data_IF_834289485939
#
_entry.id   IF_834289485939
#
_cell.length_a   1.000
_cell.length_b   1.000
_cell.length_c   1.000
_cell.angle_alpha   90.00
_cell.angle_beta   90.00
_cell.angle_gamma   90.00
#
_symmetry.space_group_name_H-M   'P 1'
#
loop_
_entity.id
_entity.type
_entity.pdbx_description
1 polymer ?
#
# COMPACT_ATOMS: atom_id res chain seq x y z
N UNK A 1 26.37 24.12 18.96
CA UNK A 1 25.65 23.75 18.52
C UNK A 1 24.75 23.32 17.04
N UNK A 2 24.56 22.25 16.29
CA UNK A 2 24.02 22.04 15.16
C UNK A 2 23.04 23.19 14.63
N UNK A 3 23.41 24.10 13.61
CA UNK A 3 22.26 24.74 12.89
C UNK A 3 20.92 23.90 12.13
N UNK A 4 20.11 24.31 12.30
CA UNK A 4 19.11 23.28 11.73
C UNK A 4 19.17 22.88 10.34
N UNK A 5 19.62 23.86 9.53
CA UNK A 5 19.51 23.96 8.22
C UNK A 5 21.19 22.85 7.99
N UNK A 6 22.11 22.76 8.80
CA UNK A 6 23.41 21.71 8.58
C UNK A 6 22.49 20.35 8.61
N UNK A 7 21.89 20.34 9.62
CA UNK A 7 21.20 18.69 9.98
C UNK A 7 20.32 18.09 8.98
N UNK A 8 19.52 19.46 8.02
CA UNK A 8 18.91 19.12 6.91
C UNK A 8 19.56 18.69 6.01
N UNK A 9 20.91 19.31 5.57
CA UNK A 9 22.16 18.83 4.29
C UNK A 9 22.51 17.64 4.70
N UNK A 10 22.66 17.15 5.92
CA UNK A 10 23.54 15.96 6.42
C UNK A 10 22.32 14.67 5.85
N UNK A 11 21.22 15.02 5.92
CA UNK A 11 19.81 14.20 5.71
C UNK A 11 19.57 14.01 4.44
N UNK A 12 19.81 15.37 3.98
CA UNK A 12 19.55 15.13 1.80
C UNK A 12 20.65 14.34 1.23
N UNK A 13 22.09 14.27 1.91
CA UNK A 13 23.23 13.71 1.02
C UNK A 13 22.94 12.83 1.84
N UNK A 14 22.17 11.64 2.26
CA UNK A 14 22.21 10.49 3.11
C UNK A 14 21.22 9.43 1.73
N UNK A 15 22.07 8.67 1.46
CA UNK A 15 21.03 7.34 0.99
C UNK A 15 19.49 6.96 1.47
N UNK A 16 18.99 6.23 0.55
CA UNK A 16 17.77 6.18 1.00
C UNK A 16 17.96 4.67 2.13
N UNK A 17 18.89 4.03 1.99
CA UNK A 17 19.28 2.93 2.68
C UNK A 17 19.65 3.58 4.10
N UNK A 18 20.43 4.53 4.27
CA UNK A 18 20.96 4.92 5.18
C UNK A 18 20.12 5.91 6.15
N UNK A 19 19.10 6.49 5.50
CA UNK A 19 17.93 7.38 5.77
C UNK A 19 17.15 6.30 7.03
N UNK A 20 17.03 5.16 6.23
CA UNK A 20 16.16 4.01 7.18
C UNK A 20 16.82 3.54 7.95
N UNK A 21 17.92 3.40 8.00
CA UNK A 21 18.97 2.82 9.66
C UNK A 21 19.28 4.22 10.07
N UNK A 22 18.75 5.35 10.08
CA UNK A 22 19.26 6.56 10.92
C UNK A 22 17.44 6.64 11.43
N UNK A 23 16.48 6.31 10.94
CA UNK A 23 14.96 6.49 11.23
C UNK A 23 14.99 5.39 12.37
N UNK A 24 15.43 4.01 11.90
CA UNK A 24 15.46 2.71 12.90
C UNK A 24 16.04 3.19 14.31
N UNK A 25 17.51 3.72 14.21
CA UNK A 25 18.15 4.27 15.25
C UNK A 25 17.64 4.88 16.35
N UNK A 26 17.03 6.23 15.42
CA UNK A 26 15.64 6.39 16.23
C UNK A 26 14.69 6.81 16.96
N UNK A 27 13.96 5.37 16.60
CA UNK A 27 13.09 4.31 17.08
C UNK A 27 13.45 3.80 18.04
N UNK A 28 14.87 3.40 18.45
CA UNK A 28 15.53 2.53 19.13
C UNK A 28 16.21 3.27 20.51
N UNK A 29 16.34 4.74 20.32
CA UNK A 29 16.93 5.41 20.86
C UNK A 29 16.32 6.44 21.81
N UNK A 30 15.07 6.81 21.35
CA UNK A 30 13.99 7.60 21.73
C UNK A 30 13.02 6.46 21.86
N UNK A 31 12.81 5.39 22.11
CA UNK A 31 11.69 4.55 22.01
C UNK A 31 10.46 4.98 21.73
N UNK A 32 10.57 5.83 20.35
CA UNK A 32 9.48 5.84 19.67
C UNK A 32 8.92 4.98 18.52
N UNK A 33 8.39 3.32 19.57
CA UNK A 33 7.78 2.36 18.67
C UNK A 33 6.50 2.50 19.28
N UNK A 34 5.78 2.28 18.35
CA UNK A 34 4.08 2.45 18.16
C UNK A 34 3.10 1.48 19.07
N UNK A 35 4.42 0.13 19.75
CA UNK A 35 4.26 -1.00 20.97
C UNK A 35 3.46 -0.52 22.43
N UNK A 36 3.39 0.87 22.81
CA UNK A 36 2.90 0.93 23.97
C UNK A 36 1.88 1.30 24.73
N UNK A 37 0.74 1.76 23.70
CA UNK A 37 -0.76 1.33 24.46
C UNK A 37 -1.95 0.57 23.64
N UNK A 38 -1.25 -0.98 22.87
CA UNK A 38 -2.18 -1.71 22.58
C UNK A 38 -3.05 -2.82 23.46
N UNK A 39 -2.21 -2.10 24.96
CA UNK A 39 -2.57 -3.74 26.00
C UNK A 39 -3.75 -2.86 26.80
N UNK A 40 -3.96 -1.96 26.85
CA UNK A 40 -5.45 -1.34 27.89
C UNK A 40 -6.71 -1.62 27.03
N UNK A 41 -7.15 -2.07 26.14
CA UNK A 41 -8.30 -1.71 25.14
C UNK A 41 -9.03 -3.17 24.97
N UNK A 42 -8.86 -4.19 26.07
CA UNK A 42 -9.78 -5.26 26.19
C UNK A 42 -10.91 -5.07 26.45
N UNK A 43 -11.89 -4.47 25.34
CA UNK A 43 -13.48 -4.52 25.71
C UNK A 43 -14.16 -4.06 24.31
N UNK A 44 -15.66 -4.68 23.45
CA UNK A 44 -15.53 -4.51 22.34
C UNK A 44 -16.39 -3.46 21.83
N UNK A 45 -16.26 -2.50 20.96
CA UNK A 45 -17.00 -2.01 20.34
C UNK A 45 -16.78 -1.90 18.69
N UNK A 46 -17.18 -1.92 17.82
CA UNK A 46 -17.23 -1.38 16.55
C UNK A 46 -16.17 -0.63 16.07
N UNK A 47 -15.28 -1.03 14.76
CA UNK A 47 -14.84 -0.40 13.56
C UNK A 47 -13.31 -0.16 13.86
N UNK A 48 -12.86 -1.46 13.71
CA UNK A 48 -11.40 -1.64 13.21
C UNK A 48 -11.02 -1.79 11.74
N UNK A 49 -10.31 -1.11 11.17
CA UNK A 49 -8.84 -0.46 11.51
C UNK A 49 -8.50 0.30 10.73
N UNK A 50 -7.61 1.34 11.48
CA UNK A 50 -6.39 2.05 10.56
C UNK A 50 -5.27 1.42 9.99
N UNK A 51 -5.39 0.52 9.38
CA UNK A 51 -4.34 -0.24 8.47
C UNK A 51 -3.01 0.63 7.97
N UNK A 52 -2.15 1.68 8.12
CA UNK A 52 -1.45 1.86 7.29
C UNK A 52 -0.29 1.90 8.32
N UNK A 53 0.29 0.53 8.60
CA UNK A 53 1.82 0.33 9.42
C UNK A 53 1.83 -1.83 8.95
N UNK A 54 1.77 -1.86 8.39
CA UNK A 54 2.71 -3.43 8.39
C UNK A 54 3.17 -3.93 7.21
N UNK A 55 4.57 -2.88 6.31
CA UNK A 55 5.09 -3.86 4.94
C UNK A 55 6.71 -3.85 4.50
N UNK A 56 7.64 -4.14 5.71
CA UNK A 56 8.61 -4.51 5.99
C UNK A 56 9.19 -5.98 6.26
N UNK A 57 7.97 -7.06 5.94
CA UNK A 57 8.23 -8.52 6.41
C UNK A 57 7.52 -9.19 5.80
N UNK A 58 6.80 -8.71 4.33
CA UNK A 58 6.04 -9.67 3.95
C UNK A 58 6.21 -9.69 2.30
N UNK A 59 6.82 -11.15 2.08
CA UNK A 59 7.12 -10.82 0.94
C UNK A 59 5.91 -11.78 -0.30
N UNK A 60 4.87 -11.25 0.06
CA UNK A 60 3.62 -11.35 -0.27
C UNK A 60 2.37 -10.33 0.10
N UNK A 61 2.30 -9.46 -0.94
CA UNK A 61 1.07 -8.32 -0.87
C UNK A 61 0.36 -8.48 -1.61
N UNK A 62 -1.06 -8.46 -0.83
CA UNK A 62 -2.31 -8.22 -1.03
C UNK A 62 -2.50 -6.98 -2.19
N UNK A 63 -3.10 -7.56 -3.50
CA UNK A 63 -3.59 -6.25 -4.34
C UNK A 63 -5.37 -6.33 -4.61
N UNK A 64 -4.95 -4.83 -3.91
CA UNK A 64 -7.08 -4.49 -4.27
C UNK A 64 -7.08 -3.47 -4.64
N UNK A 65 -7.98 -3.38 -5.73
CA UNK A 65 -8.79 -2.58 -6.99
C UNK A 65 -9.51 -1.60 -6.18
N UNK A 66 -9.61 -0.38 -6.55
CA UNK A 66 -10.69 0.05 -6.25
C UNK A 66 -11.21 1.21 -7.33
N UNK A 67 -12.18 0.66 -8.27
CA UNK A 67 -12.18 1.58 -9.20
C UNK A 67 -13.62 2.70 -8.58
N UNK A 68 -13.75 4.03 -9.51
CA UNK A 68 -14.29 5.36 -8.90
C UNK A 68 -15.44 4.75 -10.36
N UNK A 69 -17.10 5.87 -9.90
CA UNK A 69 -18.21 5.26 -11.02
C UNK A 69 -17.94 5.97 -12.26
N UNK A 70 -17.08 6.94 -11.80
CA UNK A 70 -16.85 7.45 -13.27
C UNK A 70 -15.67 7.09 -14.08
N UNK A 71 -14.59 6.04 -13.63
CA UNK A 71 -13.44 5.64 -14.17
C UNK A 71 -13.93 4.76 -15.73
N UNK A 72 -13.31 5.06 -16.76
CA UNK A 72 -13.06 4.22 -18.07
C UNK A 72 -12.89 2.50 -17.62
N UNK A 73 -14.24 1.77 -17.47
CA UNK A 73 -14.56 0.62 -17.27
C UNK A 73 -14.02 -0.19 -18.08
N UNK A 74 -13.91 0.16 -19.51
CA UNK A 74 -13.09 -0.69 -20.85
C UNK A 74 -11.54 -0.46 -20.57
N UNK A 75 -11.01 0.49 -20.03
CA UNK A 75 -9.28 0.73 -20.05
C UNK A 75 -8.99 -0.05 -18.33
N UNK A 76 -10.31 0.02 -17.69
CA UNK A 76 -9.78 -0.70 -16.57
C UNK A 76 -9.75 -2.37 -16.80
N UNK A 77 -10.41 -2.72 -17.83
CA UNK A 77 -10.74 -4.47 -17.67
C UNK A 77 -9.93 -5.07 -18.68
N UNK A 78 -9.41 -3.71 -19.96
CA UNK A 78 -8.06 -4.24 -20.41
C UNK A 78 -6.85 -4.20 -19.81
N UNK A 79 -6.51 -3.37 -18.76
CA UNK A 79 -5.53 -3.36 -17.94
C UNK A 79 -5.77 -4.58 -17.34
N UNK A 80 -6.96 -4.78 -16.33
CA UNK A 80 -6.89 -6.00 -15.55
C UNK A 80 -6.21 -7.35 -16.61
N UNK A 81 -6.96 -7.53 -17.63
CA UNK A 81 -6.49 -9.02 -18.60
C UNK A 81 -5.39 -8.79 -18.81
N UNK A 82 -4.12 -7.42 -18.82
CA UNK A 82 -2.79 -7.85 -19.12
C UNK A 82 -1.96 -8.22 -17.63
N UNK A 83 -2.42 -7.81 -16.55
CA UNK A 83 -2.05 -7.97 -15.28
C UNK A 83 -2.38 -8.74 -14.73
N UNK A 84 -3.30 -10.01 -14.69
CA UNK A 84 -3.83 -11.03 -14.82
C UNK A 84 -4.42 -12.02 -15.26
N UNK A 85 -4.37 -13.28 -15.49
CA UNK A 85 -5.19 -14.28 -16.41
C UNK A 85 -6.80 -14.24 -16.04
N UNK A 86 -7.69 -13.05 -15.60
CA UNK A 86 -8.47 -13.57 -15.82
C UNK A 86 -9.64 -13.76 -17.27
N UNK A 87 -10.71 -14.48 -17.11
CA UNK A 87 -11.03 -14.14 -18.48
C UNK A 87 -11.96 -12.57 -18.43
N UNK A 88 -12.76 -12.10 -19.59
CA UNK A 88 -13.51 -11.10 -19.98
C UNK A 88 -14.62 -11.17 -19.41
N UNK A 89 -15.35 -12.30 -18.80
CA UNK A 89 -16.66 -11.87 -17.54
C UNK A 89 -16.28 -11.80 -16.45
N UNK A 90 -14.76 -12.60 -16.04
CA UNK A 90 -14.55 -12.47 -14.72
C UNK A 90 -13.52 -10.91 -14.51
N UNK A 91 -13.12 -10.57 -15.29
CA UNK A 91 -12.60 -9.06 -15.15
C UNK A 91 -13.46 -7.95 -15.65
N UNK A 92 -14.74 -8.19 -15.53
CA UNK A 92 -15.63 -7.29 -15.90
C UNK A 92 -16.55 -7.27 -14.46
N UNK A 93 -17.10 -8.28 -14.08
CA UNK A 93 -16.86 -8.84 -12.24
C UNK A 93 -16.27 -7.62 -11.41
N UNK A 94 -14.99 -8.26 -11.89
CA UNK A 94 -14.32 -7.52 -10.58
C UNK A 94 -14.30 -5.88 -10.81
N UNK A 95 -14.01 -5.29 -11.95
CA UNK A 95 -13.82 -3.83 -11.74
C UNK A 95 -15.83 -3.39 -11.51
N UNK A 96 -16.92 -4.10 -11.87
CA UNK A 96 -18.12 -3.89 -11.56
C UNK A 96 -18.18 -4.16 -9.91
N UNK A 97 -17.22 -4.95 -9.23
CA UNK A 97 -17.31 -5.26 -7.40
C UNK A 97 -17.04 -4.19 -6.99
N UNK A 98 -15.34 -3.14 -7.67
CA UNK A 98 -14.27 -2.75 -7.33
C UNK A 98 -14.76 -1.33 -7.30
N UNK A 99 -16.49 -1.14 -7.63
CA UNK A 99 -17.11 0.34 -7.47
C UNK A 99 -17.66 0.32 -6.26
N UNK A 100 -17.59 1.23 -5.36
CA UNK A 100 -18.06 1.99 -4.19
C UNK A 100 -17.35 0.90 -2.98
N UNK A 101 -16.83 -0.03 -3.53
CA UNK A 101 -15.75 -1.26 -2.63
C UNK A 101 -14.45 -1.42 -2.95
N UNK A 102 -13.47 -2.17 -2.31
CA UNK A 102 -12.31 -2.78 -2.95
C UNK A 102 -12.55 -4.43 -3.45
N UNK A 103 -12.31 -4.56 -4.59
CA UNK A 103 -12.20 -5.74 -5.09
C UNK A 103 -11.09 -6.30 -5.06
N UNK A 104 -10.43 -7.51 -4.21
CA UNK A 104 -8.82 -8.48 -4.41
C UNK A 104 -8.40 -9.10 -5.45
N UNK A 105 -7.48 -8.32 -6.21
CA UNK A 105 -7.20 -9.11 -7.38
C UNK A 105 -6.00 -10.42 -7.36
N UNK A 106 -5.19 -10.36 -6.04
CA UNK A 106 -4.45 -11.24 -5.55
C UNK A 106 -4.17 -11.20 -4.16
N UNK A 107 -4.38 -12.45 -3.66
CA UNK A 107 -3.91 -12.41 -2.02
C UNK A 107 -2.19 -12.41 -1.91
N UNK A 108 -1.66 -12.76 -2.17
CA UNK A 108 -0.23 -13.03 -2.02
C UNK A 108 0.64 -12.62 -3.83
N UNK A 109 0.43 -11.35 -3.94
CA UNK A 109 1.41 -11.05 -5.21
C UNK A 109 2.95 -10.62 -4.85
N UNK A 110 3.86 -11.26 -5.72
CA UNK A 110 5.20 -10.84 -5.34
C UNK A 110 5.18 -9.54 -5.42
N UNK A 111 6.63 -8.91 -4.78
CA UNK A 111 6.77 -6.96 -4.48
C UNK A 111 6.93 -6.38 -5.71
N UNK A 112 7.32 -7.27 -6.79
CA UNK A 112 7.49 -6.86 -8.48
C UNK A 112 6.23 -7.08 -9.46
N UNK A 113 5.54 -7.94 -9.02
CA UNK A 113 3.60 -8.34 -9.38
C UNK A 113 2.82 -6.91 -9.00
N UNK A 114 3.08 -6.49 -7.87
CA UNK A 114 1.90 -5.72 -6.88
C UNK A 114 2.65 -4.60 -7.38
N UNK A 115 3.81 -4.29 -7.96
CA UNK A 115 4.04 -2.86 -8.03
C UNK A 115 3.19 -3.28 -9.73
N UNK A 116 3.71 -3.61 -10.89
CA UNK A 116 3.57 -4.10 -11.94
C UNK A 116 1.88 -3.76 -12.51
N UNK A 117 0.97 -4.14 -11.16
CA UNK A 117 -0.43 -4.17 -11.13
C UNK A 117 -0.70 -3.14 -10.72
N UNK A 118 0.01 -2.49 -10.25
CA UNK A 118 -0.40 -0.77 -9.57
C UNK A 118 -0.29 0.01 -10.55
N UNK A 119 0.73 0.05 -11.47
CA UNK A 119 1.26 0.74 -11.57
C UNK A 119 0.27 0.94 -13.72
N UNK A 120 -0.12 -0.34 -13.90
CA UNK A 120 -0.85 -0.64 -15.03
C UNK A 120 -2.26 -0.21 -14.99
N UNK A 121 -2.61 -0.69 -13.51
CA UNK A 121 -4.12 -0.34 -12.75
C UNK A 121 -4.57 1.17 -12.60
N UNK A 122 -3.54 2.16 -11.74
CA UNK A 122 -3.52 3.24 -11.82
C UNK A 122 -3.29 4.02 -13.23
N UNK A 123 -2.60 3.72 -14.19
CA UNK A 123 -2.39 4.30 -15.77
C UNK A 123 -3.76 4.54 -16.19
N UNK A 124 -4.44 3.16 -16.24
CA UNK A 124 -6.30 3.20 -16.60
C UNK A 124 -7.18 3.81 -15.95
N UNK A 125 -6.68 4.30 -14.83
CA UNK A 125 -7.68 5.12 -14.04
C UNK A 125 -8.77 4.57 -12.75
N UNK A 126 -7.69 3.49 -12.10
CA UNK A 126 -8.71 3.18 -11.32
C UNK A 126 -7.49 3.18 -10.39
N UNK A 127 -7.70 2.79 -8.88
CA UNK A 127 -7.04 3.07 -8.03
C UNK A 127 -6.38 1.69 -6.92
N UNK A 128 -5.40 1.61 -6.44
CA UNK A 128 -4.47 0.73 -6.53
C UNK A 128 -4.11 0.30 -4.70
N UNK A 129 -4.75 -0.64 -3.92
CA UNK A 129 -4.29 -0.42 -2.84
C UNK A 129 -3.44 -1.88 -2.34
N UNK A 130 -2.12 -1.46 -1.99
CA UNK A 130 -1.44 -2.97 -1.67
C UNK A 130 -1.42 -2.77 -0.34
N UNK A 131 -1.57 -4.13 0.47
CA UNK A 131 -1.59 -4.33 2.13
C UNK A 131 -1.11 -5.87 2.38
#
# INVERSE_FOLDING_TARGET
MASREQLINDIGNMTVLELAELVKALEEKFGVSAAMPMAAAAAPSAGADAGAKKDEEKSEYKVELIADENSDKIKIIKALRQVTTLGLTEAKKAVEDSIGSSTVLAEAASKDDAKKMKETLEAAGAKVKLS
#
